data_IF_823774277590
#
_entry.id   IF_823774277590
#
_cell.length_a   1.000
_cell.length_b   1.000
_cell.length_c   1.000
_cell.angle_alpha   90.00
_cell.angle_beta   90.00
_cell.angle_gamma   90.00
#
_symmetry.space_group_name_H-M   'P 1'
#
loop_
_entity.id
_entity.type
_entity.pdbx_description
1 polymer ?
#
# COMPACT_ATOMS: atom_id res chain seq x y z
N UNK A 1 -6.12 2.18 -35.23
CA UNK A 1 -6.35 1.20 -34.75
C UNK A 1 -5.21 0.48 -34.58
N UNK A 2 -4.05 0.78 -35.51
CA UNK A 2 -2.43 -0.13 -35.51
C UNK A 2 -1.65 0.87 -34.18
N UNK A 3 -2.14 2.04 -33.95
CA UNK A 3 -1.32 2.73 -32.37
C UNK A 3 -1.82 2.39 -30.59
N UNK A 4 -2.84 1.98 -31.41
CA UNK A 4 -3.78 0.87 -29.73
C UNK A 4 -3.05 -0.16 -29.23
N UNK A 5 -2.80 -1.68 -30.92
CA UNK A 5 -2.35 -2.84 -30.73
C UNK A 5 -0.83 -2.86 -30.35
N UNK A 6 -0.09 -1.44 -30.75
CA UNK A 6 1.32 -2.06 -30.43
C UNK A 6 1.21 -1.48 -29.14
N UNK A 7 0.86 -0.63 -28.47
CA UNK A 7 0.66 -0.06 -27.08
C UNK A 7 0.73 -1.25 -26.27
N UNK A 8 -0.72 -1.80 -26.53
CA UNK A 8 -0.97 -2.65 -25.65
C UNK A 8 0.08 -3.94 -25.65
N UNK A 9 0.44 -4.32 -26.68
CA UNK A 9 1.57 -5.48 -26.59
C UNK A 9 3.12 -5.04 -26.12
N UNK A 10 3.24 -3.76 -25.73
CA UNK A 10 4.48 -3.39 -25.01
C UNK A 10 4.18 -3.19 -23.42
N UNK A 11 3.03 -3.00 -23.39
CA UNK A 11 2.04 -2.75 -21.77
C UNK A 11 2.51 -4.49 -21.67
N UNK A 12 1.50 -5.62 -21.87
CA UNK A 12 1.82 -6.38 -21.84
C UNK A 12 3.30 -7.08 -21.46
N UNK A 13 4.14 -6.98 -22.26
CA UNK A 13 5.13 -7.41 -22.58
C UNK A 13 6.01 -6.35 -21.06
N UNK A 14 5.92 -5.66 -21.15
CA UNK A 14 6.31 -4.88 -19.78
C UNK A 14 5.87 -5.36 -18.09
N UNK A 15 4.47 -5.38 -18.29
CA UNK A 15 4.04 -6.43 -17.09
C UNK A 15 4.86 -7.81 -16.63
N UNK A 16 4.50 -8.48 -17.72
CA UNK A 16 5.38 -10.07 -17.52
C UNK A 16 6.59 -9.66 -17.09
N UNK A 17 7.67 -8.46 -17.81
CA UNK A 17 8.65 -8.65 -17.42
C UNK A 17 8.70 -8.06 -16.04
N UNK A 18 7.77 -7.31 -15.52
CA UNK A 18 7.92 -6.84 -13.80
C UNK A 18 7.61 -8.59 -12.74
N UNK A 19 6.79 -8.87 -13.81
CA UNK A 19 6.24 -10.07 -12.58
C UNK A 19 7.19 -11.21 -12.83
N UNK A 20 8.19 -11.30 -14.00
CA UNK A 20 8.58 -12.51 -14.03
C UNK A 20 10.11 -12.17 -13.58
N UNK A 21 10.49 -10.66 -13.81
CA UNK A 21 11.55 -10.72 -13.20
C UNK A 21 12.09 -9.66 -11.98
N UNK A 22 11.42 -8.76 -12.03
CA UNK A 22 11.70 -7.93 -10.69
C UNK A 22 10.89 -8.52 -9.51
N UNK A 23 9.55 -9.00 -9.78
CA UNK A 23 8.87 -9.49 -8.37
C UNK A 23 9.71 -10.62 -8.08
N UNK A 24 10.02 -11.31 -8.63
CA UNK A 24 10.57 -12.81 -8.19
C UNK A 24 12.29 -12.16 -7.07
N UNK A 25 12.90 -11.01 -7.71
CA UNK A 25 13.94 -10.48 -7.45
C UNK A 25 13.61 -9.85 -6.22
N UNK A 26 12.60 -9.01 -5.86
CA UNK A 26 12.07 -8.56 -4.63
C UNK A 26 11.17 -9.33 -3.70
N UNK A 27 10.54 -10.93 -3.80
CA UNK A 27 9.88 -11.30 -2.79
C UNK A 27 11.33 -12.42 -2.37
N UNK A 28 12.73 -12.07 -2.41
CA UNK A 28 13.88 -12.43 -1.99
C UNK A 28 13.60 -12.52 -0.44
N UNK A 29 14.75 -13.63 0.29
CA UNK A 29 14.04 -13.54 1.90
C UNK A 29 14.87 -12.33 2.44
N UNK A 30 13.98 -11.48 3.44
CA UNK A 30 14.85 -10.43 3.88
C UNK A 30 14.82 -11.29 5.05
N UNK A 31 16.74 -11.23 5.44
CA UNK A 31 17.43 -11.97 6.40
C UNK A 31 17.57 -10.82 7.36
N UNK A 32 17.88 -9.69 7.27
CA UNK A 32 17.39 -8.95 8.44
C UNK A 32 15.64 -9.07 8.91
N UNK A 33 14.79 -9.28 8.53
CA UNK A 33 13.96 -9.29 8.98
C UNK A 33 13.32 -10.31 10.39
N UNK A 34 12.40 -9.47 11.47
CA UNK A 34 12.40 -10.41 12.65
C UNK A 34 11.35 -11.51 12.36
N UNK A 35 12.40 -12.49 12.70
CA UNK A 35 11.29 -13.64 13.51
C UNK A 35 9.91 -13.18 14.09
N UNK A 36 9.18 -13.64 13.72
CA UNK A 36 8.01 -13.75 14.60
C UNK A 36 7.28 -14.89 14.54
N UNK A 37 6.05 -14.61 15.92
CA UNK A 37 6.00 -15.97 16.75
C UNK A 37 4.57 -16.55 15.54
N UNK A 38 3.96 -15.87 15.01
CA UNK A 38 3.10 -16.77 13.54
C UNK A 38 3.49 -15.69 12.17
N UNK A 39 3.08 -16.44 11.61
CA UNK A 39 3.00 -15.87 10.46
C UNK A 39 2.11 -17.18 9.75
N UNK A 40 0.55 -16.62 9.18
CA UNK A 40 -0.08 -17.70 8.63
C UNK A 40 -1.24 -17.00 7.72
N UNK A 41 -1.18 -17.90 6.48
CA UNK A 41 -1.94 -17.92 5.52
C UNK A 41 -3.51 -17.93 5.62
N UNK A 42 -4.21 -17.23 5.00
CA UNK A 42 -5.71 -17.19 5.24
C UNK A 42 -6.10 -16.80 3.79
N UNK A 43 -7.84 -17.29 3.78
CA UNK A 43 -8.21 -16.97 2.97
C UNK A 43 -9.20 -16.11 3.00
N UNK A 44 -9.75 -15.26 2.35
CA UNK A 44 -11.10 -14.89 2.81
C UNK A 44 -11.74 -14.62 1.81
N UNK A 45 -13.38 -15.22 2.28
CA UNK A 45 -14.19 -15.11 1.31
C UNK A 45 -14.97 -13.50 1.09
N UNK A 46 -15.04 -13.41 -0.08
CA UNK A 46 -15.91 -12.30 -0.57
C UNK A 46 -16.69 -12.77 -1.75
N UNK A 47 -17.49 -11.65 -2.02
CA UNK A 47 -18.38 -11.87 -3.04
C UNK A 47 -17.47 -11.84 -4.54
N UNK A 48 -16.17 -11.45 -4.69
CA UNK A 48 -15.42 -11.64 -5.48
C UNK A 48 -14.58 -12.95 -5.59
N UNK A 49 -15.18 -13.90 -4.65
CA UNK A 49 -14.19 -15.10 -5.11
C UNK A 49 -13.29 -14.87 -3.55
N UNK A 50 -12.23 -15.85 -3.72
CA UNK A 50 -11.39 -16.08 -2.10
C UNK A 50 -9.88 -15.33 -2.31
N UNK A 51 -10.33 -14.06 -1.73
CA UNK A 51 -9.15 -12.94 -1.59
C UNK A 51 -8.28 -13.86 -0.58
N UNK A 52 -6.97 -13.93 -1.20
CA UNK A 52 -5.84 -14.77 -0.60
C UNK A 52 -4.84 -13.24 0.48
N UNK A 53 -4.71 -14.14 2.25
CA UNK A 53 -4.04 -12.89 2.83
C UNK A 53 -3.20 -13.64 3.82
N UNK A 54 -2.09 -12.99 4.43
CA UNK A 54 -1.34 -13.49 5.48
C UNK A 54 -1.80 -12.42 6.75
N UNK A 55 -1.53 -12.83 7.80
CA UNK A 55 -1.37 -12.66 9.34
C UNK A 55 0.12 -12.60 9.62
N UNK A 56 0.48 -12.04 10.20
CA UNK A 56 1.93 -11.89 10.75
C UNK A 56 1.97 -11.47 12.18
N UNK A 57 2.58 -12.30 13.41
CA UNK A 57 1.87 -11.24 14.28
C UNK A 57 3.22 -11.99 15.28
N UNK A 58 3.71 -10.86 16.20
CA UNK A 58 4.71 -11.32 17.88
C UNK A 58 4.38 -11.90 18.53
N UNK A 59 3.02 -11.83 19.21
CA UNK A 59 2.45 -12.22 20.16
C UNK A 59 1.49 -13.48 20.07
N UNK A 60 1.04 -13.83 18.77
CA UNK A 60 0.14 -15.06 18.67
C UNK A 60 -1.30 -14.96 19.30
N UNK A 61 -1.65 -13.12 19.82
CA UNK A 61 -3.27 -13.50 20.57
C UNK A 61 -3.67 -12.28 19.37
N UNK A 62 -5.05 -12.89 19.56
CA UNK A 62 -6.50 -11.91 18.40
C UNK A 62 -6.69 -11.21 18.71
N UNK A 63 -5.89 -9.80 19.90
CA UNK A 63 -7.13 -8.69 20.11
C UNK A 63 -6.16 -8.05 20.27
N UNK A 64 -4.89 -7.67 19.63
CA UNK A 64 -3.83 -6.63 19.28
C UNK A 64 -4.24 -5.53 18.72
N UNK A 65 -3.14 -4.69 18.49
CA UNK A 65 -3.63 -3.33 17.28
C UNK A 65 -3.40 -3.97 15.87
N UNK A 66 -4.22 -3.79 14.69
CA UNK A 66 -4.20 -4.95 13.29
C UNK A 66 -4.00 -3.56 12.07
N UNK A 67 -3.11 -3.79 12.03
CA UNK A 67 -2.96 -3.27 10.39
C UNK A 67 -3.25 -3.84 9.27
N UNK A 68 -4.72 -3.87 8.66
CA UNK A 68 -4.60 -4.55 7.06
C UNK A 68 -3.43 -3.76 6.06
N UNK A 69 -2.87 -4.16 5.17
CA UNK A 69 -1.89 -3.97 4.45
C UNK A 69 -1.70 -4.08 3.32
N UNK A 70 -1.76 -3.31 1.96
CA UNK A 70 -2.16 -3.39 1.37
C UNK A 70 -0.86 -3.00 0.10
N UNK A 71 -0.20 -3.98 -0.31
CA UNK A 71 1.20 -3.45 -1.25
C UNK A 71 1.01 -2.67 -2.50
N UNK A 72 2.24 -2.15 -1.99
CA UNK A 72 2.63 -1.18 -3.21
C UNK A 72 2.91 -2.21 -4.81
N UNK A 73 3.60 -1.90 -5.46
CA UNK A 73 3.58 -2.64 -7.37
C UNK A 73 2.58 -1.83 -8.10
N UNK A 74 2.34 -0.87 -8.21
CA UNK A 74 1.41 -0.31 -9.05
C UNK A 74 -0.05 -0.42 -9.14
N UNK A 75 -0.48 -0.89 -8.70
CA UNK A 75 -1.76 -2.21 -8.85
C UNK A 75 -1.92 -3.04 -10.06
N UNK A 76 -0.52 -3.46 -10.59
CA UNK A 76 -0.32 -4.36 -11.45
C UNK A 76 0.61 -5.12 -11.18
N UNK A 77 1.90 -5.36 -9.97
CA UNK A 77 2.23 -6.25 -9.70
C UNK A 77 2.69 -6.23 -7.80
N UNK A 78 3.45 -6.67 -7.90
CA UNK A 78 3.20 -7.42 -6.29
C UNK A 78 2.43 -8.40 -5.70
N UNK A 79 2.63 -8.99 -4.41
CA UNK A 79 1.81 -9.89 -4.11
C UNK A 79 2.43 -10.32 -2.40
N UNK A 80 2.15 -11.01 -1.30
CA UNK A 80 2.41 -11.15 -0.40
C UNK A 80 3.89 -11.86 -0.41
N UNK A 81 4.32 -12.51 -1.17
CA UNK A 81 5.57 -13.05 -1.12
C UNK A 81 6.52 -11.83 -1.59
N UNK A 82 6.35 -10.24 -2.52
CA UNK A 82 7.39 -9.27 -3.05
C UNK A 82 7.34 -8.45 -1.59
N UNK A 83 6.30 -8.70 -0.64
CA UNK A 83 6.09 -7.73 0.82
C UNK A 83 6.01 -9.20 2.02
N UNK A 84 6.60 -10.00 1.91
CA UNK A 84 6.91 -11.06 3.14
C UNK A 84 7.62 -10.29 4.52
N UNK A 85 9.36 -9.72 3.76
CA UNK A 85 10.20 -9.05 4.62
C UNK A 85 9.37 -7.62 5.13
N UNK A 86 8.42 -7.02 4.44
CA UNK A 86 7.96 -5.59 4.67
C UNK A 86 7.18 -6.18 5.73
N UNK A 87 6.48 -6.90 5.74
CA UNK A 87 4.69 -7.20 6.44
C UNK A 87 5.83 -7.99 8.40
N UNK A 88 7.06 -8.60 7.63
CA UNK A 88 7.52 -9.47 8.97
C UNK A 88 8.28 -7.64 9.75
N UNK A 89 8.72 -7.03 9.58
CA UNK A 89 9.31 -5.75 9.74
C UNK A 89 8.35 -4.94 10.46
N UNK A 90 7.31 -4.58 9.39
CA UNK A 90 5.96 -3.66 10.41
C UNK A 90 6.01 -4.52 11.34
N UNK A 91 5.51 -5.67 11.41
CA UNK A 91 5.07 -6.24 12.42
C UNK A 91 5.63 -6.13 13.76
N UNK A 92 7.17 -6.82 13.45
CA UNK A 92 8.16 -6.63 14.62
C UNK A 92 8.33 -5.72 14.95
N UNK A 93 8.21 -4.62 14.39
CA UNK A 93 9.14 -3.06 14.61
C UNK A 93 7.85 -2.26 14.69
N UNK A 94 6.86 -2.65 14.74
CA UNK A 94 5.61 -1.67 14.97
C UNK A 94 4.84 -1.88 16.22
N UNK A 95 4.86 -3.10 16.94
CA UNK A 95 3.84 -3.95 17.59
C UNK A 95 2.25 -4.29 17.37
N UNK A 96 1.92 -3.78 15.78
CA UNK A 96 1.31 -4.41 15.09
C UNK A 96 1.27 -5.93 14.87
N UNK A 97 -0.02 -6.44 14.82
CA UNK A 97 -0.60 -7.32 13.65
C UNK A 97 -0.53 -7.03 12.01
N UNK A 98 -0.23 -7.91 11.32
CA UNK A 98 -0.26 -7.57 10.05
C UNK A 98 -1.07 -8.23 9.06
N UNK A 99 -2.47 -7.78 9.05
CA UNK A 99 -3.14 -8.98 7.64
C UNK A 99 -2.85 -8.42 6.37
N UNK A 100 -1.54 -9.04 5.45
CA UNK A 100 -0.63 -8.53 4.08
C UNK A 100 -2.26 -9.23 3.28
N UNK A 101 -2.40 -8.30 2.30
CA UNK A 101 -3.66 -8.78 1.14
C UNK A 101 -3.53 -8.87 -0.08
N UNK A 102 -3.33 -10.02 -0.48
CA UNK A 102 -3.21 -10.37 -1.79
C UNK A 102 -4.66 -9.83 -3.27
N UNK A 103 -4.19 -8.70 -3.29
CA UNK A 103 -5.55 -8.03 -3.92
C UNK A 103 -5.65 -8.63 -5.50
N UNK A 104 -6.70 -8.56 -6.24
CA UNK A 104 -6.92 -8.20 -7.66
C UNK A 104 -6.17 -7.31 -8.36
N UNK A 105 -5.35 -7.68 -9.41
CA UNK A 105 -4.25 -7.03 -9.92
C UNK A 105 -4.73 -6.71 -11.28
N UNK A 106 -4.60 -5.15 -11.87
CA UNK A 106 -4.71 -4.99 -13.38
C UNK A 106 -3.72 -5.69 -13.90
N UNK A 107 -3.81 -5.52 -15.30
CA UNK A 107 -4.87 -5.05 -16.35
C UNK A 107 -6.39 -6.26 -16.06
N UNK A 108 -5.73 -7.57 -15.48
CA UNK A 108 -6.62 -8.87 -15.69
C UNK A 108 -7.69 -8.34 -15.06
N UNK A 109 -8.13 -7.55 -13.63
CA UNK A 109 -9.08 -7.28 -13.02
C UNK A 109 -9.06 -5.50 -12.48
N UNK A 110 -9.25 -4.72 -13.51
CA UNK A 110 -9.14 -3.29 -13.34
C UNK A 110 -9.95 -2.45 -12.55
N UNK A 111 -10.18 -1.50 -12.10
CA UNK A 111 -11.01 -0.77 -10.71
C UNK A 111 -12.67 -1.30 -11.69
N UNK A 112 -13.32 -1.41 -10.23
CA UNK A 112 -12.96 -0.93 -8.97
C UNK A 112 -12.15 -2.24 -8.05
N UNK A 113 -11.63 -3.26 -8.89
CA UNK A 113 -11.56 -4.62 -8.31
C UNK A 113 -10.59 -4.51 -7.17
N UNK A 114 -9.47 -3.76 -7.32
CA UNK A 114 -8.66 -4.02 -6.02
C UNK A 114 -9.55 -2.84 -4.79
N UNK A 115 -10.58 -1.79 -5.02
CA UNK A 115 -10.69 -0.97 -3.91
C UNK A 115 -11.95 -2.06 -3.39
N UNK A 116 -12.41 -2.58 -4.02
CA UNK A 116 -13.67 -3.64 -3.23
C UNK A 116 -12.94 -4.73 -2.12
N UNK A 117 -11.56 -5.08 -2.94
CA UNK A 117 -10.86 -5.89 -1.89
C UNK A 117 -10.08 -5.57 -0.85
N UNK A 118 -9.89 -4.15 -0.89
CA UNK A 118 -9.37 -3.72 0.36
C UNK A 118 -10.10 -3.67 1.49
N UNK A 119 -11.70 -3.11 1.00
CA UNK A 119 -12.83 -3.03 1.45
C UNK A 119 -13.71 -4.24 2.39
N UNK A 120 -13.30 -5.47 1.56
CA UNK A 120 -13.38 -6.83 2.10
C UNK A 120 -12.72 -7.15 3.40
N UNK A 121 -11.24 -7.21 2.99
CA UNK A 121 -9.83 -6.95 4.03
C UNK A 121 -10.35 -6.31 5.13
N UNK A 122 -10.75 -5.35 5.35
CA UNK A 122 -11.36 -4.33 5.79
C UNK A 122 -12.29 -4.94 7.35
N UNK A 123 -13.49 -5.09 6.26
CA UNK A 123 -15.18 -5.76 7.06
C UNK A 123 -14.60 -7.31 7.67
N UNK A 124 -13.35 -7.91 6.80
CA UNK A 124 -13.30 -9.25 7.39
C UNK A 124 -12.73 -9.27 8.95
N UNK A 125 -11.71 -8.54 8.43
CA UNK A 125 -10.25 -7.89 10.11
C UNK A 125 -11.29 -7.55 11.09
N UNK A 126 -12.16 -6.44 11.24
CA UNK A 126 -13.00 -6.05 11.80
C UNK A 126 -13.74 -7.01 12.46
N UNK A 127 -14.56 -8.03 12.05
CA UNK A 127 -15.40 -9.07 12.28
C UNK A 127 -14.60 -10.25 12.92
N UNK A 128 -13.64 -10.53 12.44
CA UNK A 128 -13.13 -11.82 12.83
C UNK A 128 -11.81 -11.50 13.92
N UNK A 129 -11.21 -10.73 13.92
CA UNK A 129 -10.11 -9.84 14.65
C UNK A 129 -10.64 -9.52 15.96
N UNK A 130 -11.75 -8.71 15.44
CA UNK A 130 -12.03 -7.06 16.51
C UNK A 130 -11.04 -6.55 17.34
N UNK A 131 -10.21 -6.22 16.31
CA UNK A 131 -9.21 -5.67 17.01
C UNK A 131 -9.25 -4.10 18.05
N UNK A 132 -8.35 -3.92 18.82
CA UNK A 132 -8.07 -2.99 19.54
C UNK A 132 -8.30 -1.48 19.14
N UNK A 133 -7.26 -1.65 17.49
CA UNK A 133 -7.36 -0.66 16.69
C UNK A 133 -6.93 -1.39 15.50
N UNK A 134 -7.77 -0.89 14.53
CA UNK A 134 -7.99 -0.93 13.04
C UNK A 134 -7.54 -0.13 12.37
N UNK A 135 -6.07 -0.47 11.62
CA UNK A 135 -5.42 0.56 11.22
C UNK A 135 -5.54 -0.08 9.64
N UNK A 136 -5.76 0.89 8.33
CA UNK A 136 -5.34 0.21 6.91
C UNK A 136 -3.81 0.80 6.63
N UNK A 137 -2.94 0.54 5.57
CA UNK A 137 -2.05 0.54 5.38
C UNK A 137 -1.04 0.55 4.13
N UNK A 138 -0.19 1.05 3.27
CA UNK A 138 0.03 0.33 2.38
C UNK A 138 1.10 1.18 1.71
N UNK A 139 2.44 0.22 0.74
CA UNK A 139 3.35 1.48 0.29
C UNK A 139 2.89 1.66 -1.23
N UNK A 140 3.10 2.88 -1.93
CA UNK A 140 3.54 3.61 -3.23
C UNK A 140 1.55 3.34 -3.52
N UNK A 141 1.26 2.51 -4.68
CA UNK A 141 -0.07 2.73 -4.92
C UNK A 141 -1.23 1.90 -3.97
N UNK A 142 -0.55 1.17 -2.64
CA UNK A 142 -1.28 0.15 -2.27
C UNK A 142 -1.94 1.55 -1.37
N UNK A 143 -1.33 3.02 -0.82
CA UNK A 143 -1.60 3.61 -0.03
C UNK A 143 -2.92 4.30 -0.67
N UNK A 144 -2.97 4.39 -1.81
CA UNK A 144 -4.47 4.96 -2.59
C UNK A 144 -5.41 3.71 -2.51
N UNK A 145 -5.05 2.58 -2.09
CA UNK A 145 -6.23 1.93 -1.61
C UNK A 145 -6.71 1.99 -0.10
N UNK A 146 -5.90 2.15 0.66
CA UNK A 146 -5.62 2.75 2.25
C UNK A 146 -6.83 3.52 2.05
N UNK A 147 -6.31 4.77 1.69
CA UNK A 147 -7.45 6.19 2.08
C UNK A 147 -8.14 5.99 1.64
N UNK A 148 -8.44 5.48 0.38
CA UNK A 148 -9.83 5.03 -0.53
C UNK A 148 -10.80 4.16 0.54
N UNK A 149 -10.08 3.39 1.21
CA UNK A 149 -10.73 2.30 2.03
C UNK A 149 -11.27 3.17 3.09
N UNK A 150 -10.34 3.56 4.03
CA UNK A 150 -10.46 4.65 4.84
C UNK A 150 -11.88 5.72 4.93
N UNK A 151 -12.06 6.45 3.83
CA UNK A 151 -12.42 7.02 2.98
C UNK A 151 -14.09 6.38 2.92
N UNK A 152 -14.21 5.75 2.03
CA UNK A 152 -15.91 5.13 2.36
C UNK A 152 -16.51 3.95 3.63
N UNK A 153 -14.92 3.58 4.65
CA UNK A 153 -15.71 3.23 5.92
C UNK A 153 -16.48 4.46 7.03
N UNK A 154 -15.35 5.33 7.10
CA UNK A 154 -15.99 6.71 7.31
C UNK A 154 -17.25 7.17 6.81
N UNK A 155 -17.55 7.14 5.77
CA UNK A 155 -19.02 7.39 4.85
C UNK A 155 -19.80 6.81 5.58
N UNK A 156 -19.32 5.43 5.70
CA UNK A 156 -20.34 4.16 6.06
C UNK A 156 -20.47 4.71 7.83
N UNK A 157 -19.79 5.32 8.61
CA UNK A 157 -20.10 5.11 10.42
C UNK A 157 -19.34 4.37 11.23
N UNK A 158 -17.97 3.81 9.79
CA UNK A 158 -16.67 2.85 10.38
C UNK A 158 -15.60 3.59 10.43
N UNK A 159 -15.38 4.43 10.74
CA UNK A 159 -14.01 5.20 10.88
C UNK A 159 -13.07 3.97 11.12
N UNK A 160 -11.95 4.20 10.54
CA UNK A 160 -10.70 3.44 11.68
C UNK A 160 -9.98 4.12 12.18
N UNK A 161 -9.15 3.11 13.11
CA UNK A 161 -8.37 4.37 13.93
C UNK A 161 -6.95 5.25 13.49
N UNK A 162 -6.53 4.23 12.54
CA UNK A 162 -5.56 5.51 11.51
C UNK A 162 -5.44 5.15 10.20
N UNK A 163 -4.31 5.77 9.88
CA UNK A 163 -3.66 5.50 8.25
C UNK A 163 -1.93 5.22 8.47
N UNK A 164 -1.57 4.20 8.01
CA UNK A 164 -0.09 4.00 8.02
C UNK A 164 0.48 4.34 6.46
N UNK A 165 1.00 5.34 5.96
CA UNK A 165 1.37 5.15 4.91
C UNK A 165 2.57 5.29 4.42
N UNK A 166 3.68 4.61 3.34
CA UNK A 166 4.82 4.51 3.17
C UNK A 166 4.93 4.80 1.36
N UNK A 167 5.50 6.45 1.19
CA UNK A 167 5.69 7.01 0.42
C UNK A 167 4.20 7.10 -0.77
N UNK A 168 3.47 7.10 -0.23
CA UNK A 168 2.26 6.85 -1.31
C UNK A 168 1.92 7.35 -2.20
N UNK A 169 1.72 6.79 -3.25
CA UNK A 169 0.98 7.67 -4.70
C UNK A 169 -0.57 7.30 -3.75
N UNK A 170 -1.35 8.68 -4.14
CA UNK A 170 -2.37 8.97 -3.83
C UNK A 170 -3.38 9.56 -5.38
N UNK A 171 -2.71 9.35 -6.67
CA UNK A 171 -3.60 10.03 -7.24
C UNK A 171 -2.61 9.33 -8.48
N UNK A 172 -3.37 8.93 -9.40
CA UNK A 172 -3.20 8.17 -10.61
C UNK A 172 -2.92 9.29 -11.99
N UNK A 173 -3.15 10.28 -11.61
CA UNK A 173 -3.55 11.75 -12.54
C UNK A 173 -2.57 12.58 -12.38
N UNK A 174 -1.58 13.19 -13.72
CA UNK A 174 -0.58 13.70 -13.27
C UNK A 174 -0.57 15.18 -12.12
N UNK A 175 -0.22 15.23 -10.98
CA UNK A 175 0.52 16.42 -9.94
C UNK A 175 1.48 17.19 -10.81
N UNK A 176 1.39 18.55 -10.56
CA UNK A 176 1.88 19.44 -10.65
C UNK A 176 3.37 19.33 -10.10
N UNK A 177 3.97 19.74 -10.70
CA UNK A 177 5.99 19.47 -10.45
C UNK A 177 6.00 17.81 -10.43
N UNK A 178 4.86 17.24 -10.67
CA UNK A 178 5.75 15.76 -11.14
C UNK A 178 6.75 15.49 -12.06
N UNK A 179 8.30 14.63 -11.89
CA UNK A 179 9.29 14.54 -12.63
C UNK A 179 8.98 13.69 -13.78
N UNK A 180 9.48 13.98 -15.10
CA UNK A 180 8.84 13.22 -16.66
C UNK A 180 8.47 11.71 -16.39
N UNK A 181 9.40 11.16 -15.40
CA UNK A 181 9.63 9.93 -15.77
C UNK A 181 8.43 9.38 -14.93
N UNK A 182 8.18 10.04 -13.26
CA UNK A 182 7.45 9.82 -12.46
C UNK A 182 5.87 9.56 -13.24
N UNK A 183 5.84 11.18 -13.85
CA UNK A 183 4.21 11.48 -14.97
C UNK A 183 3.87 10.35 -15.51
N UNK A 184 4.96 9.51 -16.15
CA UNK A 184 4.77 8.56 -17.18
C UNK A 184 4.17 7.02 -16.69
N UNK A 185 4.70 6.82 -15.16
CA UNK A 185 4.57 5.59 -14.59
C UNK A 185 3.02 5.89 -13.95
N UNK A 186 2.93 6.94 -13.40
CA UNK A 186 1.13 7.60 -13.15
C UNK A 186 0.36 7.16 -14.86
N UNK A 187 0.70 7.81 -15.40
CA UNK A 187 -0.46 7.34 -16.74
C UNK A 187 -0.51 5.88 -17.34
N UNK A 188 0.60 5.33 -16.96
CA UNK A 188 0.91 3.88 -16.95
C UNK A 188 -0.03 3.16 -16.34
N UNK A 189 -0.12 3.33 -15.17
CA UNK A 189 -1.01 2.76 -13.87
C UNK A 189 -2.14 3.26 -14.03
N UNK A 190 -2.94 4.15 -14.95
CA UNK A 190 -4.24 5.04 -15.02
C UNK A 190 -4.75 4.02 -15.97
N UNK A 191 -3.58 3.84 -17.10
CA UNK A 191 -3.70 3.13 -18.24
C UNK A 191 -4.44 1.46 -17.86
N UNK A 192 -3.69 0.98 -17.10
CA UNK A 192 -3.84 -0.52 -16.90
C UNK A 192 -5.58 -0.54 -16.00
N UNK A 193 -5.23 0.37 -14.79
CA UNK A 193 -6.16 -0.03 -13.48
C UNK A 193 -7.56 1.32 -14.30
N UNK A 194 -7.63 1.75 -14.38
CA UNK A 194 -8.55 2.91 -14.26
C UNK A 194 -8.99 3.33 -15.79
N UNK A 195 -8.55 2.95 -17.05
CA UNK A 195 -8.50 3.07 -18.65
C UNK A 195 -10.24 3.02 -19.00
N UNK A 196 -11.31 2.82 -17.98
CA UNK A 196 -12.45 2.65 -18.31
C UNK A 196 -13.34 3.86 -17.14
N UNK A 197 -12.55 4.24 -16.36
CA UNK A 197 -13.20 5.18 -15.65
C UNK A 197 -12.81 6.95 -16.35
N UNK A 198 -14.43 7.68 -16.41
CA UNK A 198 -14.30 9.03 -16.94
C UNK A 198 -14.32 10.05 -15.85
N UNK A 199 -13.41 10.59 -15.98
CA UNK A 199 -13.18 12.34 -14.92
C UNK A 199 -11.70 11.62 -14.45
N UNK A 200 -11.84 12.16 -13.40
CA UNK A 200 -10.22 12.55 -12.32
C UNK A 200 -10.79 11.42 -11.63
N UNK A 201 -9.51 10.33 -11.13
CA UNK A 201 -9.08 9.15 -10.28
C UNK A 201 -8.94 9.48 -9.46
N UNK A 202 -8.20 11.18 -9.48
CA UNK A 202 -7.92 11.43 -8.06
C UNK A 202 -8.91 11.43 -6.87
N UNK A 203 -10.07 11.98 -7.35
CA UNK A 203 -11.26 11.41 -6.57
C UNK A 203 -11.45 10.52 -5.79
N UNK A 204 -10.59 9.40 -5.79
CA UNK A 204 -10.60 7.84 -5.07
C UNK A 204 -9.58 8.50 -3.79
N UNK A 205 -9.05 9.56 -3.92
CA UNK A 205 -8.40 9.65 -2.45
C UNK A 205 -8.09 11.06 -2.02
N UNK A 206 -8.60 12.12 -2.79
CA UNK A 206 -8.34 13.59 -2.71
C UNK A 206 -10.12 13.78 -3.04
N UNK A 207 -11.06 14.66 -2.65
CA UNK A 207 -10.54 15.88 -1.48
C UNK A 207 -11.71 15.83 -0.68
N UNK A 208 -11.27 15.38 0.57
CA UNK A 208 -11.28 15.94 1.66
C UNK A 208 -10.34 15.25 2.79
N UNK A 209 -9.23 15.95 3.00
CA UNK A 209 -8.42 15.61 4.00
C UNK A 209 -9.22 15.61 5.10
N UNK A 210 -10.17 16.72 5.34
CA UNK A 210 -11.18 16.42 6.43
C UNK A 210 -12.20 15.45 6.49
N UNK A 211 -11.95 14.53 7.48
CA UNK A 211 -12.15 13.32 7.69
C UNK A 211 -11.41 12.09 7.74
N UNK A 212 -10.12 11.89 7.27
CA UNK A 212 -9.20 10.62 7.39
C UNK A 212 -9.24 10.79 8.65
N UNK A 213 -9.07 9.33 9.20
CA UNK A 213 -8.27 8.92 10.67
C UNK A 213 -6.58 9.36 10.77
N UNK A 214 -6.19 9.57 12.30
CA UNK A 214 -4.77 10.04 12.14
C UNK A 214 -3.89 8.91 11.28
N UNK A 215 -3.20 9.81 11.11
CA UNK A 215 -2.14 9.31 9.60
C UNK A 215 -0.87 9.30 9.91
N UNK A 216 -0.19 8.33 9.59
CA UNK A 216 1.20 7.96 9.67
C UNK A 216 1.86 8.40 8.15
N UNK A 217 2.87 9.16 7.91
CA UNK A 217 3.11 8.95 6.77
C UNK A 217 4.74 9.00 6.45
N UNK A 218 5.32 7.91 5.62
CA UNK A 218 6.55 7.74 5.52
C UNK A 218 7.21 8.68 4.46
N UNK A 219 8.11 9.37 4.02
CA UNK A 219 8.60 9.72 2.88
C UNK A 219 9.75 9.39 2.68
N UNK A 220 10.35 9.46 1.30
CA UNK A 220 11.99 9.31 0.99
C UNK A 220 12.07 10.64 0.32
N UNK A 221 12.82 11.49 0.62
CA UNK A 221 13.66 12.63 0.49
C UNK A 221 14.03 12.57 -0.92
N UNK A 222 14.44 11.94 -1.42
CA UNK A 222 14.55 10.96 -3.50
C UNK A 222 13.59 10.96 -4.11
N UNK A 223 12.54 10.66 -3.25
CA UNK A 223 10.99 9.77 -3.72
C UNK A 223 9.88 10.96 -4.39
N UNK A 224 9.91 10.87 -5.82
CA UNK A 224 9.25 11.80 -6.18
C UNK A 224 7.38 11.95 -5.64
N UNK A 225 7.06 10.61 -5.11
CA UNK A 225 5.69 10.23 -4.16
C UNK A 225 5.40 11.23 -2.68
N UNK A 226 6.53 11.71 -2.84
CA UNK A 226 6.57 12.64 -2.09
C UNK A 226 5.87 14.06 -2.01
N UNK A 227 5.46 14.36 -3.23
CA UNK A 227 4.53 15.24 -3.48
C UNK A 227 3.48 15.16 -3.25
N UNK A 228 3.20 13.40 -3.41
CA UNK A 228 1.37 13.11 -3.00
C UNK A 228 1.22 13.36 -1.61
N UNK A 229 2.54 13.08 -0.85
CA UNK A 229 2.54 13.11 0.64
C UNK A 229 2.08 15.19 1.29
N UNK A 230 2.94 15.75 0.44
CA UNK A 230 2.61 16.80 0.78
C UNK A 230 1.04 17.56 -0.10
N UNK A 231 0.45 16.86 -0.45
CA UNK A 231 -0.66 17.48 -1.18
C UNK A 231 -1.95 16.87 0.20
N UNK A 232 -1.37 15.75 1.01
CA UNK A 232 -2.52 15.37 1.84
C UNK A 232 -2.29 15.94 3.04
N UNK A 233 -0.99 16.34 3.57
CA UNK A 233 -0.41 16.87 4.46
C UNK A 233 -1.32 18.36 4.41
N UNK A 234 -0.91 19.74 3.16
CA UNK A 234 -2.05 20.43 3.04
C UNK A 234 -3.31 20.44 2.59
N UNK A 235 -4.11 19.62 2.54
CA UNK A 235 -4.88 19.17 2.85
C UNK A 235 -5.96 19.58 4.21
N UNK A 236 -5.12 19.33 4.89
CA UNK A 236 -5.46 19.65 6.47
C UNK A 236 -5.89 17.93 7.09
N UNK A 237 -5.10 16.86 6.83
CA UNK A 237 -5.52 15.62 7.36
C UNK A 237 -4.78 15.30 8.89
N UNK A 238 -4.80 14.64 9.64
CA UNK A 238 -4.19 14.81 11.04
C UNK A 238 -2.74 14.08 11.07
N UNK A 239 -2.18 14.31 9.70
CA UNK A 239 -0.61 14.03 9.88
C UNK A 239 0.69 13.64 10.70
N UNK A 240 1.11 12.55 11.00
CA UNK A 240 2.40 12.79 11.60
C UNK A 240 3.23 12.06 10.43
N UNK A 241 4.03 13.18 10.16
CA UNK A 241 5.14 12.53 8.38
C UNK A 241 6.92 12.80 9.24
N UNK A 242 7.54 11.32 8.99
CA UNK A 242 8.83 11.01 8.77
C UNK A 242 9.17 11.39 7.62
N UNK A 243 10.20 11.97 7.51
CA UNK A 243 11.13 12.23 6.13
C UNK A 243 12.55 11.37 6.50
N UNK A 244 12.69 10.27 5.58
CA UNK A 244 13.78 9.34 5.41
C UNK A 244 14.78 10.28 4.10
N UNK A 245 15.62 11.32 4.67
CA UNK A 245 15.86 12.71 3.41
C UNK A 245 16.63 12.06 1.95
N UNK A 246 17.17 10.37 2.58
CA UNK A 246 17.85 10.25 1.34
C UNK A 246 17.62 9.02 0.78
N UNK A 247 16.13 8.34 1.26
CA UNK A 247 15.46 7.50 0.63
C UNK A 247 15.10 7.93 -0.58
N UNK A 248 14.90 6.73 -1.33
CA UNK A 248 14.33 6.66 -2.47
C UNK A 248 13.00 5.51 -2.31
N UNK A 249 12.31 5.92 -3.81
CA UNK A 249 10.53 5.00 -3.78
C UNK A 249 10.57 3.30 -3.49
N UNK A 250 10.57 2.57 -2.83
CA UNK A 250 10.16 1.53 -2.32
C UNK A 250 11.35 1.07 -1.57
N UNK A 251 11.76 1.85 -0.54
CA UNK A 251 12.92 1.64 0.73
C UNK A 251 12.45 0.64 1.53
N UNK A 252 11.40 0.34 1.69
CA UNK A 252 10.88 -0.80 2.36
C UNK A 252 11.26 -1.93 1.63
N UNK A 253 10.69 -2.21 0.52
CA UNK A 253 10.91 -3.52 -0.36
C UNK A 253 12.21 -3.41 -0.85
N UNK A 254 13.47 -2.60 -0.71
CA UNK A 254 14.83 -2.65 -0.68
C UNK A 254 15.49 -2.89 0.58
N UNK A 255 14.81 -3.49 1.34
CA UNK A 255 15.05 -3.71 2.59
C UNK A 255 16.10 -5.04 2.81
N UNK A 256 15.76 -5.65 2.11
CA UNK A 256 16.22 -7.51 1.93
C UNK A 256 17.22 -7.15 1.25
N UNK A 257 17.62 -6.49 0.15
CA UNK A 257 19.04 -6.25 -0.73
C UNK A 257 19.66 -4.82 -0.45
N UNK A 258 19.79 -4.25 0.54
CA UNK A 258 20.49 -2.77 0.91
C UNK A 258 20.46 -2.90 2.76
N UNK A 259 21.26 -3.10 3.16
CA UNK A 259 21.43 -2.76 4.82
C UNK A 259 20.71 -1.14 5.13
N UNK A 260 21.53 0.01 4.06
CA UNK A 260 21.12 1.39 4.14
C UNK A 260 19.63 1.74 4.23
N UNK A 261 18.85 0.45 3.20
CA UNK A 261 16.68 0.86 3.09
C UNK A 261 16.47 0.68 3.81
N UNK A 262 17.44 -0.92 4.90
CA UNK A 262 16.50 -1.64 6.22
C UNK A 262 17.09 -0.63 6.93
N UNK A 263 17.84 0.05 7.44
CA UNK A 263 17.72 1.48 8.63
C UNK A 263 17.28 2.04 8.11
N UNK A 264 16.43 2.43 7.32
CA UNK A 264 15.72 3.40 6.62
C UNK A 264 14.41 3.10 7.05
N UNK A 265 13.64 1.74 6.80
CA UNK A 265 12.80 1.38 7.07
C UNK A 265 12.72 1.36 8.17
N UNK A 266 13.54 0.33 9.39
CA UNK A 266 13.23 -0.08 10.68
C UNK A 266 13.11 1.70 11.26
N UNK A 267 13.49 2.82 11.20
CA UNK A 267 13.39 4.40 11.59
C UNK A 267 11.98 4.58 11.33
N UNK A 268 11.16 4.80 10.15
CA UNK A 268 10.25 4.59 9.90
C UNK A 268 9.33 4.15 10.13
N UNK A 269 9.37 2.49 10.60
CA UNK A 269 8.60 1.86 11.21
C UNK A 269 8.94 2.14 13.14
N UNK A 270 10.02 2.50 13.03
CA UNK A 270 9.60 2.57 14.83
C UNK A 270 8.83 4.23 14.74
N UNK A 271 8.89 5.30 13.82
CA UNK A 271 7.69 6.42 13.99
C UNK A 271 6.86 5.97 13.67
N UNK A 272 6.47 5.22 13.07
CA UNK A 272 4.93 4.59 12.82
C UNK A 272 4.90 4.05 14.13
N UNK A 273 5.30 3.02 14.85
CA UNK A 273 5.09 2.97 16.21
C UNK A 273 4.61 4.34 17.53
N UNK A 274 5.36 5.32 17.09
CA UNK A 274 5.68 6.14 18.17
C UNK A 274 4.54 7.35 17.59
N UNK A 275 4.16 7.29 16.73
CA UNK A 275 2.85 7.84 16.27
C UNK A 275 1.46 7.67 17.09
N UNK A 276 1.42 6.38 17.25
CA UNK A 276 0.25 5.47 17.39
C UNK A 276 0.67 4.92 18.78
N UNK A 277 1.25 5.50 19.39
CA UNK A 277 1.89 4.78 21.05
C UNK A 277 1.00 5.86 22.11
#
# INVERSE_FOLDING_TARGET
MFFSARARLTDRVLIQLIRNRLDPWLARPDRGAPALAEVRDLAIETRGGTLPARLYSNEAQDRGDLLVFLHGGGLVSSSLATHDGVCRRLAGGSGFDVLAIDYRLAPEQPYPAAHDDAEAALAFAAETFAPRRLLAGGDSAGGLLAVAAARRRAAAGQPLDGLALFYPVLALDPVADDPRLFRRSRAWMRRQYAANLEGPVDDLAFPLAAGLPPTFIASGGRDPTRLDAKRLIAGGAPVTHHLEPRATHGFLNLAAVSSRAAAQADRAIAALKAAFS
#
